data_IF_970322485582
#
_entry.id   IF_970322485582
#
_cell.length_a   1.000
_cell.length_b   1.000
_cell.length_c   1.000
_cell.angle_alpha   90.00
_cell.angle_beta   90.00
_cell.angle_gamma   90.00
#
_symmetry.space_group_name_H-M   'P 1'
#
loop_
_entity.id
_entity.type
_entity.pdbx_description
1 polymer ?
#
# COMPACT_ATOMS: atom_id res chain seq x y z
N UNK A 1 -16.77 -16.35 -24.46
CA UNK A 1 -15.75 -16.12 -24.85
C UNK A 1 -16.02 -15.24 -25.60
N UNK A 2 -16.02 -13.63 -25.48
CA UNK A 2 -16.52 -12.50 -26.77
C UNK A 2 -15.12 -12.53 -27.14
N UNK A 3 -15.10 -12.89 -28.24
CA UNK A 3 -14.16 -12.87 -29.50
C UNK A 3 -14.65 -11.15 -30.24
N UNK A 4 -13.59 -10.28 -29.93
CA UNK A 4 -13.72 -8.72 -30.17
C UNK A 4 -13.26 -8.87 -31.39
N UNK A 5 -14.02 -8.63 -32.49
CA UNK A 5 -13.20 -8.91 -33.97
C UNK A 5 -12.17 -7.55 -34.38
N UNK A 6 -11.95 -6.63 -33.36
CA UNK A 6 -10.86 -6.03 -33.42
C UNK A 6 -9.54 -6.41 -33.67
N UNK A 7 -9.22 -7.95 -33.12
CA UNK A 7 -7.46 -8.15 -32.95
C UNK A 7 -6.82 -8.94 -33.86
N UNK A 8 -7.67 -8.82 -35.50
CA UNK A 8 -6.89 -8.99 -36.40
C UNK A 8 -6.43 -8.16 -37.65
N UNK A 9 -5.83 -6.92 -37.41
CA UNK A 9 -5.71 -5.94 -38.23
C UNK A 9 -5.20 -6.61 -39.57
N UNK A 10 -4.54 -7.84 -39.64
CA UNK A 10 -4.32 -8.05 -40.71
C UNK A 10 -5.34 -9.06 -41.85
N UNK A 11 -6.82 -8.96 -41.74
CA UNK A 11 -8.03 -8.74 -41.66
C UNK A 11 -8.15 -7.57 -42.81
N UNK A 12 -7.56 -6.51 -41.94
CA UNK A 12 -8.69 -5.14 -42.93
C UNK A 12 -7.07 -5.01 -43.87
N UNK A 13 -6.31 -5.09 -43.43
CA UNK A 13 -5.34 -4.98 -44.55
C UNK A 13 -5.31 -5.77 -45.87
N UNK A 14 -5.50 -7.31 -45.30
CA UNK A 14 -5.74 -8.06 -46.54
C UNK A 14 -7.07 -7.65 -47.51
N UNK A 15 -8.24 -7.12 -46.76
CA UNK A 15 -9.21 -6.68 -47.82
C UNK A 15 -8.87 -5.59 -48.38
N UNK A 16 -8.13 -4.56 -47.70
CA UNK A 16 -7.79 -3.51 -48.61
C UNK A 16 -6.66 -3.99 -49.55
N UNK A 17 -5.79 -4.65 -49.96
CA UNK A 17 -5.21 -4.76 -50.59
C UNK A 17 -5.76 -6.01 -51.39
N UNK A 18 -6.24 -6.65 -51.42
CA UNK A 18 -7.37 -7.01 -52.21
C UNK A 18 -8.42 -6.35 -53.17
N UNK A 19 -8.83 -4.58 -52.54
CA UNK A 19 -9.76 -4.21 -52.92
C UNK A 19 -8.61 -3.39 -53.80
N UNK A 20 -7.34 -3.05 -54.25
CA UNK A 20 -6.78 -2.50 -54.56
C UNK A 20 -5.80 -3.56 -55.73
N UNK A 21 -5.70 -4.99 -55.60
CA UNK A 21 -5.63 -5.82 -56.73
C UNK A 21 -6.71 -6.19 -57.66
N UNK A 22 -8.16 -6.00 -57.22
CA UNK A 22 -8.92 -6.15 -58.06
C UNK A 22 -8.92 -4.61 -58.99
N UNK A 23 -9.21 -3.47 -57.81
CA UNK A 23 -9.07 -2.67 -59.09
C UNK A 23 -7.89 -2.51 -60.26
N UNK A 24 -6.73 -3.04 -59.71
CA UNK A 24 -5.62 -3.09 -61.01
C UNK A 24 -5.51 -4.21 -61.81
N UNK A 25 -6.19 -5.48 -61.60
CA UNK A 25 -6.58 -6.33 -62.51
C UNK A 25 -8.08 -5.51 -63.58
N UNK A 26 -8.90 -4.92 -62.64
CA UNK A 26 -9.44 -4.15 -63.73
C UNK A 26 -9.27 -3.24 -64.84
N UNK A 27 -7.98 -2.13 -64.23
CA UNK A 27 -7.25 -1.44 -65.07
C UNK A 27 -6.97 -2.27 -66.22
N UNK A 28 -6.19 -2.87 -66.14
CA UNK A 28 -5.20 -4.21 -67.06
C UNK A 28 -6.14 -4.90 -68.27
N UNK A 29 -7.15 -5.57 -67.78
CA UNK A 29 -8.04 -6.12 -68.19
C UNK A 29 -9.31 -5.45 -69.22
N UNK A 30 -8.92 -3.92 -68.65
CA UNK A 30 -10.27 -3.19 -69.51
C UNK A 30 -11.47 -3.40 -69.21
N UNK A 31 -11.96 -2.86 -68.28
CA UNK A 31 -13.13 -3.35 -67.50
C UNK A 31 -13.98 -2.76 -68.65
N UNK A 32 -15.53 -3.89 -68.53
CA UNK A 32 -16.74 -3.72 -69.83
C UNK A 32 -17.28 -2.52 -69.67
N UNK A 33 -17.16 -1.75 -68.07
CA UNK A 33 -17.51 -0.48 -67.92
C UNK A 33 -16.67 0.65 -68.48
N UNK A 34 -15.70 0.44 -68.68
CA UNK A 34 -14.70 1.19 -69.15
C UNK A 34 -14.69 1.90 -70.97
N UNK A 35 -15.15 0.63 -71.73
CA UNK A 35 -15.33 0.58 -73.00
C UNK A 35 -15.94 1.16 -73.87
N UNK A 36 -15.77 2.00 -74.44
CA UNK A 36 -16.05 2.98 -74.89
C UNK A 36 -16.69 4.84 -74.19
N UNK A 37 -16.31 5.12 -73.91
CA UNK A 37 -15.43 6.48 -72.70
C UNK A 37 -14.84 7.50 -72.92
N UNK A 38 -15.25 8.55 -73.95
CA UNK A 38 -14.31 9.75 -74.31
C UNK A 38 -13.46 10.19 -73.24
N UNK A 39 -11.90 10.42 -73.47
CA UNK A 39 -11.29 10.98 -71.90
C UNK A 39 -11.70 11.70 -71.34
N UNK A 40 -12.55 12.29 -71.57
CA UNK A 40 -13.10 13.31 -70.45
C UNK A 40 -14.09 12.75 -69.53
N UNK A 41 -14.71 11.86 -70.01
CA UNK A 41 -15.79 10.84 -69.20
C UNK A 41 -14.75 9.90 -67.65
N UNK A 42 -13.63 9.96 -68.65
CA UNK A 42 -12.68 8.85 -67.47
C UNK A 42 -12.41 9.88 -66.45
N UNK A 43 -11.76 11.25 -67.01
CA UNK A 43 -11.79 12.16 -65.74
C UNK A 43 -12.57 12.73 -64.73
N UNK A 44 -13.82 12.59 -65.07
CA UNK A 44 -14.70 12.97 -64.60
C UNK A 44 -15.09 11.56 -63.42
N UNK A 45 -14.97 10.23 -63.87
CA UNK A 45 -15.01 9.49 -63.09
C UNK A 45 -13.94 9.56 -62.08
N UNK A 46 -12.60 9.89 -62.29
CA UNK A 46 -11.25 10.11 -61.75
C UNK A 46 -11.84 11.37 -60.47
N UNK A 47 -12.58 11.84 -61.18
CA UNK A 47 -12.70 13.30 -59.78
C UNK A 47 -13.86 13.03 -58.83
N UNK A 48 -14.65 11.43 -59.26
CA UNK A 48 -15.28 11.27 -58.13
C UNK A 48 -14.13 10.61 -57.40
N UNK A 49 -13.26 9.94 -57.19
CA UNK A 49 -11.83 8.96 -56.86
C UNK A 49 -11.88 9.90 -55.53
N UNK A 50 -11.16 11.29 -55.69
CA UNK A 50 -10.80 12.54 -55.37
C UNK A 50 -11.86 12.54 -53.97
N UNK A 51 -13.07 12.47 -54.36
CA UNK A 51 -14.19 12.67 -53.23
C UNK A 51 -14.08 11.13 -51.72
N UNK A 52 -14.22 10.23 -52.68
CA UNK A 52 -14.26 9.21 -51.95
C UNK A 52 -13.06 8.71 -50.98
N UNK A 53 -11.81 9.36 -51.78
CA UNK A 53 -10.21 9.08 -50.97
C UNK A 53 -10.08 10.04 -49.80
N UNK A 54 -11.10 11.08 -50.20
CA UNK A 54 -10.97 12.64 -48.89
C UNK A 54 -11.71 11.52 -47.69
N UNK A 55 -12.62 11.10 -48.25
CA UNK A 55 -14.00 10.39 -47.16
C UNK A 55 -13.06 9.12 -46.50
N UNK A 56 -12.59 8.53 -47.03
CA UNK A 56 -11.50 7.31 -46.51
C UNK A 56 -10.72 7.96 -45.43
N UNK A 57 -9.93 9.60 -45.60
CA UNK A 57 -9.07 10.07 -44.70
C UNK A 57 -9.90 10.85 -43.51
N UNK A 58 -11.05 11.16 -43.86
CA UNK A 58 -11.84 11.54 -42.56
C UNK A 58 -12.22 10.67 -41.59
N UNK A 59 -12.47 9.57 -42.09
CA UNK A 59 -12.86 8.02 -41.27
C UNK A 59 -11.64 7.48 -40.52
N UNK A 60 -10.12 7.67 -41.35
CA UNK A 60 -9.11 7.30 -40.66
C UNK A 60 -8.53 8.32 -39.55
N UNK A 61 -8.66 9.25 -40.00
CA UNK A 61 -8.54 10.31 -39.08
C UNK A 61 -9.56 10.45 -38.02
N UNK A 62 -10.61 10.16 -38.05
CA UNK A 62 -11.69 9.98 -36.86
C UNK A 62 -11.30 8.51 -35.99
N UNK A 63 -11.42 7.60 -37.18
CA UNK A 63 -10.60 6.22 -35.82
C UNK A 63 -9.15 6.93 -35.11
N UNK A 64 -8.83 7.20 -35.62
CA UNK A 64 -7.13 7.87 -35.23
C UNK A 64 -7.65 8.47 -33.49
N UNK A 65 -8.46 9.43 -33.99
CA UNK A 65 -8.94 10.17 -32.79
C UNK A 65 -9.65 9.74 -31.57
N UNK A 66 -10.67 8.68 -32.39
CA UNK A 66 -11.15 7.70 -31.32
C UNK A 66 -10.39 7.01 -30.75
N UNK A 67 -8.56 6.21 -30.93
CA UNK A 67 -7.77 5.45 -30.49
C UNK A 67 -6.89 6.04 -29.66
N UNK A 68 -7.06 7.73 -30.14
CA UNK A 68 -6.49 8.69 -29.06
C UNK A 68 -6.83 8.76 -27.85
N UNK A 69 -8.04 9.07 -27.57
CA UNK A 69 -9.03 9.05 -26.47
C UNK A 69 -9.26 7.86 -25.60
N UNK A 70 -9.10 6.63 -26.14
CA UNK A 70 -9.44 5.33 -25.75
C UNK A 70 -7.57 5.05 -24.85
N UNK A 71 -6.76 5.91 -25.88
CA UNK A 71 -5.60 5.55 -24.82
C UNK A 71 -5.15 6.41 -23.66
N UNK A 72 -5.66 7.59 -23.59
CA UNK A 72 -5.63 8.41 -22.58
C UNK A 72 -6.57 8.08 -21.54
N UNK A 73 -7.57 7.29 -21.74
CA UNK A 73 -8.43 6.91 -20.49
C UNK A 73 -7.35 5.12 -19.95
N UNK A 74 -6.64 4.48 -20.83
CA UNK A 74 -6.04 3.16 -20.45
C UNK A 74 -4.76 3.98 -19.90
N UNK A 75 -4.16 4.78 -20.30
CA UNK A 75 -3.38 5.49 -19.20
C UNK A 75 -3.59 6.12 -18.09
N UNK A 76 -4.41 7.05 -17.83
CA UNK A 76 -5.25 7.66 -16.75
C UNK A 76 -5.57 5.88 -15.69
N UNK A 77 -6.10 4.89 -16.06
CA UNK A 77 -5.98 3.63 -15.50
C UNK A 77 -4.70 3.45 -14.90
N UNK A 78 -4.06 3.08 -16.03
CA UNK A 78 -2.43 2.70 -15.94
C UNK A 78 -1.70 3.21 -14.87
N UNK A 79 -1.94 4.82 -14.91
CA UNK A 79 -1.31 5.91 -13.78
C UNK A 79 -1.99 5.37 -11.87
N UNK A 80 -3.29 4.85 -12.13
CA UNK A 80 -3.95 4.69 -11.24
C UNK A 80 -3.23 3.45 -10.24
N UNK A 81 -3.58 2.73 -11.11
CA UNK A 81 -2.65 1.22 -10.77
C UNK A 81 -1.22 1.55 -10.13
N UNK A 82 -0.86 1.80 -10.64
CA UNK A 82 0.78 2.06 -10.84
C UNK A 82 1.20 2.66 -9.29
N UNK A 83 0.35 3.83 -8.83
CA UNK A 83 0.56 4.52 -8.01
C UNK A 83 -0.23 3.47 -6.79
N UNK A 84 -1.03 2.45 -6.97
CA UNK A 84 -1.57 1.83 -5.68
C UNK A 84 -0.26 0.73 -5.44
N UNK A 85 0.39 0.10 -6.45
CA UNK A 85 1.42 -0.63 -6.36
C UNK A 85 2.50 -0.36 -5.78
N UNK A 86 3.07 1.17 -6.43
CA UNK A 86 4.13 2.17 -5.89
C UNK A 86 3.53 1.87 -3.99
N UNK A 87 2.83 2.35 -3.59
CA UNK A 87 2.25 2.03 -2.14
C UNK A 87 2.48 1.22 -1.76
N UNK A 88 2.17 0.14 -2.36
CA UNK A 88 1.90 -1.21 -1.75
C UNK A 88 3.65 -2.05 -1.29
N UNK A 89 4.09 -1.56 -2.67
CA UNK A 89 5.71 -1.94 -2.86
C UNK A 89 6.34 -1.46 -1.46
N UNK A 90 6.08 0.25 -1.47
CA UNK A 90 6.51 0.51 0.00
C UNK A 90 6.50 0.35 0.88
N UNK A 91 5.51 0.03 1.70
CA UNK A 91 5.14 -0.74 2.62
C UNK A 91 5.31 -1.86 2.60
N UNK A 92 5.33 -2.79 2.16
CA UNK A 92 6.16 -4.08 2.19
C UNK A 92 7.49 -4.00 2.41
N UNK A 93 8.36 -2.70 1.67
CA UNK A 93 9.78 -2.39 2.11
C UNK A 93 9.83 -1.96 3.54
N UNK A 94 8.93 -1.74 3.78
CA UNK A 94 8.74 -0.76 5.60
C UNK A 94 8.62 -1.81 6.30
N UNK A 95 7.93 -3.12 5.80
CA UNK A 95 7.54 -4.39 6.35
C UNK A 95 8.92 -5.00 6.58
N UNK A 96 9.60 -4.72 5.53
CA UNK A 96 11.18 -5.99 5.55
C UNK A 96 12.18 -5.62 6.75
N UNK A 97 12.30 -3.93 6.34
CA UNK A 97 12.87 -3.16 7.37
C UNK A 97 12.30 -3.18 8.63
N UNK A 98 11.39 -3.12 9.01
CA UNK A 98 11.55 -3.27 10.36
C UNK A 98 11.05 -5.10 11.29
N UNK A 99 11.04 -6.05 9.86
CA UNK A 99 11.78 -6.86 10.17
C UNK A 99 13.31 -7.21 10.76
N UNK A 100 13.90 -6.17 9.98
CA UNK A 100 15.17 -6.49 10.32
C UNK A 100 15.90 -5.60 11.50
N UNK A 101 15.21 -4.46 11.86
CA UNK A 101 15.32 -3.89 12.92
C UNK A 101 15.02 -4.61 14.33
N UNK A 102 13.51 -5.04 13.99
CA UNK A 102 13.45 -6.80 15.40
C UNK A 102 15.05 -7.12 15.81
N UNK A 103 15.39 -7.93 14.54
CA UNK A 103 16.19 -9.28 14.15
C UNK A 103 17.61 -8.75 14.85
N UNK A 104 18.04 -7.64 14.57
CA UNK A 104 18.95 -6.96 15.12
C UNK A 104 19.16 -6.32 16.49
N UNK A 105 17.96 -6.16 17.06
CA UNK A 105 17.98 -6.07 18.39
C UNK A 105 18.70 -7.02 19.59
N UNK A 106 19.91 -6.39 20.19
CA UNK A 106 20.46 -7.31 21.53
C UNK A 106 20.34 -6.90 22.53
N UNK A 107 20.51 -7.58 23.85
CA UNK A 107 20.60 -7.08 24.70
C UNK A 107 21.40 -8.54 25.29
N UNK A 108 22.77 -7.69 26.00
CA UNK A 108 24.10 -8.54 26.65
C UNK A 108 23.64 -8.70 27.88
N UNK A 109 23.34 -9.61 28.58
CA UNK A 109 23.09 -9.68 30.11
C UNK A 109 24.83 -10.08 30.60
N UNK A 110 25.50 -9.33 31.24
CA UNK A 110 26.70 -9.97 32.15
C UNK A 110 26.19 -10.90 33.52
N UNK A 111 25.91 -12.18 33.09
CA UNK A 111 26.09 -13.39 34.11
C UNK A 111 27.15 -13.57 34.47
N UNK A 112 27.90 -13.90 35.84
CA UNK A 112 28.82 -14.25 36.06
C UNK A 112 30.03 -15.70 35.05
N UNK A 113 29.36 -15.76 34.69
CA UNK A 113 30.07 -17.01 33.67
C UNK A 113 29.62 -17.93 32.31
N UNK A 114 28.66 -17.14 32.43
CA UNK A 114 28.15 -17.13 30.31
C UNK A 114 27.50 -15.72 29.91
N UNK A 115 27.81 -15.21 29.18
CA UNK A 115 26.79 -14.14 28.49
C UNK A 115 26.04 -14.59 27.91
N UNK A 116 24.97 -14.78 28.08
CA UNK A 116 23.58 -15.08 27.47
C UNK A 116 23.10 -13.72 26.74
N UNK A 117 23.02 -13.71 25.12
CA UNK A 117 22.53 -12.31 24.72
C UNK A 117 21.55 -13.15 24.33
N UNK A 118 20.48 -11.83 24.63
CA UNK A 118 18.95 -12.46 24.10
C UNK A 118 19.18 -11.26 22.70
N UNK A 119 18.41 -11.84 21.87
CA UNK A 119 18.02 -11.39 20.34
C UNK A 119 16.54 -10.93 19.96
N UNK A 120 16.93 -10.48 18.71
CA UNK A 120 15.57 -10.76 18.08
C UNK A 120 14.38 -9.80 19.07
N UNK A 121 13.11 -11.17 18.17
CA UNK A 121 11.88 -10.40 19.48
C UNK A 121 11.89 -10.98 20.90
N UNK A 122 12.91 -12.01 21.19
CA UNK A 122 12.79 -12.28 22.30
C UNK A 122 12.94 -10.98 23.92
N UNK A 123 13.74 -9.99 23.26
CA UNK A 123 14.16 -8.27 23.87
C UNK A 123 12.78 -8.37 24.13
N UNK A 124 11.75 -8.31 23.34
CA UNK A 124 10.49 -7.47 23.77
C UNK A 124 10.25 -8.47 24.95
N UNK A 125 10.55 -9.46 25.07
CA UNK A 125 9.99 -10.12 26.70
C UNK A 125 10.36 -9.28 27.98
N UNK A 126 11.83 -9.45 27.73
CA UNK A 126 12.99 -9.00 28.59
C UNK A 126 12.60 -7.23 28.75
N UNK A 127 12.18 -6.79 27.64
CA UNK A 127 11.54 -5.03 27.99
C UNK A 127 10.45 -5.20 28.96
N UNK A 128 9.43 -5.72 28.56
CA UNK A 128 8.49 -5.98 29.37
C UNK A 128 8.69 -6.39 30.81
N UNK A 129 9.00 -7.19 30.91
CA UNK A 129 9.63 -7.86 32.25
C UNK A 129 10.21 -6.59 33.52
N UNK A 130 11.77 -5.74 32.80
CA UNK A 130 12.28 -4.70 32.99
C UNK A 130 10.98 -3.36 33.31
N UNK A 131 10.04 -3.40 32.77
CA UNK A 131 9.05 -2.16 33.03
C UNK A 131 8.01 -2.84 33.96
N UNK A 132 7.74 -3.64 34.32
CA UNK A 132 6.75 -4.54 34.79
C UNK A 132 8.31 -3.91 36.14
N UNK A 133 8.69 -4.92 36.50
CA UNK A 133 9.79 -4.64 38.12
C UNK A 133 9.81 -2.74 38.36
N UNK A 134 10.17 -2.37 37.18
CA UNK A 134 10.11 -0.60 37.56
C UNK A 134 8.66 -0.17 38.59
N UNK A 135 7.34 -0.36 37.42
CA UNK A 135 6.12 0.00 37.94
C UNK A 135 6.18 -0.79 39.63
N UNK A 136 6.57 -1.64 39.27
CA UNK A 136 6.04 -2.78 40.80
C UNK A 136 7.04 -2.01 42.16
N UNK A 137 7.69 -1.59 41.54
CA UNK A 137 9.13 -1.04 42.41
C UNK A 137 8.17 0.76 43.17
N UNK A 138 7.79 0.92 42.18
CA UNK A 138 7.22 2.83 42.18
C UNK A 138 5.98 2.42 42.83
N UNK A 139 4.97 1.30 42.65
CA UNK A 139 4.19 1.25 43.80
C UNK A 139 3.96 0.59 44.53
N UNK A 140 5.24 -0.05 45.24
CA UNK A 140 5.65 -0.54 46.40
C UNK A 140 6.27 0.71 47.23
N UNK A 141 6.96 1.83 46.70
CA UNK A 141 7.12 3.41 46.66
C UNK A 141 6.15 4.48 47.40
N UNK A 142 5.38 4.14 46.46
CA UNK A 142 4.44 5.10 46.82
C UNK A 142 2.70 4.96 46.19
N UNK A 143 2.41 3.61 47.09
CA UNK A 143 0.60 3.20 46.76
C UNK A 143 -0.39 4.11 46.67
N UNK A 144 -0.42 5.44 47.15
CA UNK A 144 -1.07 6.54 46.96
C UNK A 144 -1.30 7.30 45.35
N UNK A 145 -0.39 6.85 44.55
CA UNK A 145 -0.79 7.58 43.26
C UNK A 145 -1.18 6.75 42.09
N UNK A 146 -2.17 7.32 41.05
CA UNK A 146 -2.74 6.63 40.28
C UNK A 146 -1.88 6.13 39.19
N UNK A 147 -2.55 4.60 38.89
CA UNK A 147 -1.69 4.36 38.07
C UNK A 147 -1.25 4.57 36.64
N UNK A 148 -1.79 5.61 36.26
CA UNK A 148 -1.60 6.38 35.36
C UNK A 148 -0.02 7.27 35.76
N UNK A 149 -0.36 7.52 36.88
CA UNK A 149 1.27 8.04 37.05
C UNK A 149 1.99 7.17 37.71
N UNK A 150 2.00 6.27 38.17
CA UNK A 150 3.23 5.23 38.36
C UNK A 150 3.69 4.71 37.01
N UNK A 151 2.61 4.13 36.04
CA UNK A 151 3.19 3.75 34.39
C UNK A 151 4.02 5.38 33.87
N UNK A 152 3.52 6.35 34.43
CA UNK A 152 4.54 7.59 33.48
C UNK A 152 5.93 7.19 34.00
N UNK A 153 6.01 7.37 35.43
CA UNK A 153 7.17 7.25 36.34
C UNK A 153 8.15 5.73 35.92
N UNK A 154 7.03 4.96 35.97
CA UNK A 154 8.19 3.48 35.38
C UNK A 154 8.73 3.74 34.00
N UNK A 155 7.63 4.24 33.37
CA UNK A 155 8.12 4.31 31.86
C UNK A 155 9.69 5.14 31.69
N UNK A 156 9.51 6.47 31.95
CA UNK A 156 10.08 7.65 32.06
C UNK A 156 12.03 6.95 32.51
N UNK A 157 11.49 6.46 33.47
CA UNK A 157 13.27 5.22 34.08
C UNK A 157 13.37 4.17 33.19
N UNK A 158 12.28 3.30 32.43
CA UNK A 158 12.37 2.46 31.28
C UNK A 158 12.84 2.72 30.44
N UNK A 159 12.65 3.90 29.68
CA UNK A 159 12.93 4.56 28.61
C UNK A 159 14.74 5.12 28.54
N UNK A 160 14.62 5.88 29.78
CA UNK A 160 16.64 6.56 29.67
C UNK A 160 17.29 5.10 30.08
N UNK A 161 16.71 3.96 29.77
CA UNK A 161 17.83 2.89 30.21
C UNK A 161 17.60 1.80 28.71
N UNK A 162 16.49 1.93 28.23
CA UNK A 162 16.56 0.93 26.89
C UNK A 162 16.35 2.10 25.65
N UNK A 163 15.86 3.27 25.63
CA UNK A 163 16.12 4.06 24.47
C UNK A 163 16.88 3.78 23.56
N UNK A 164 17.85 3.32 23.96
CA UNK A 164 19.18 3.60 22.35
C UNK A 164 18.38 2.33 21.80
N UNK A 165 18.29 1.26 22.16
CA UNK A 165 17.55 0.07 21.54
C UNK A 165 16.26 0.39 21.02
N UNK A 166 15.23 0.79 21.91
CA UNK A 166 13.95 1.14 21.42
C UNK A 166 13.01 2.13 21.07
N UNK A 167 14.31 3.36 20.53
CA UNK A 167 14.02 4.72 19.82
C UNK A 167 14.16 4.36 18.89
N UNK A 168 14.79 3.93 18.32
CA UNK A 168 14.75 3.27 16.93
C UNK A 168 13.62 2.78 16.26
N UNK A 169 13.08 1.55 16.70
CA UNK A 169 11.83 1.25 16.82
C UNK A 169 10.83 1.33 17.04
N UNK A 170 10.40 2.30 17.85
CA UNK A 170 8.99 2.88 18.12
C UNK A 170 8.78 3.80 16.64
N UNK A 171 9.93 4.56 16.64
CA UNK A 171 9.77 5.75 16.01
C UNK A 171 9.37 4.94 14.66
N UNK A 172 10.25 3.73 14.09
CA UNK A 172 10.20 3.43 12.56
C UNK A 172 8.67 2.60 12.89
N UNK A 173 7.89 2.04 13.73
CA UNK A 173 6.61 1.63 13.84
C UNK A 173 5.89 2.97 13.73
N UNK A 174 5.87 3.53 14.34
CA UNK A 174 5.08 4.90 14.01
C UNK A 174 5.22 5.46 12.37
N UNK A 175 6.09 5.60 11.77
CA UNK A 175 6.32 6.01 10.87
C UNK A 175 6.03 4.83 9.56
N UNK A 176 5.70 3.73 9.78
CA UNK A 176 4.98 2.87 9.06
C UNK A 176 3.07 3.34 8.88
N UNK A 177 2.73 3.42 10.74
CA UNK A 177 1.44 3.74 10.88
C UNK A 177 1.20 5.11 10.02
N UNK A 178 1.97 6.39 10.32
CA UNK A 178 2.01 7.65 9.72
C UNK A 178 2.11 7.32 7.89
N UNK A 179 2.42 6.51 7.39
CA UNK A 179 2.94 6.12 6.06
C UNK A 179 1.54 5.91 5.62
N UNK A 180 0.71 4.67 6.48
CA UNK A 180 -0.55 4.56 5.56
C UNK A 180 -1.96 5.74 6.09
N UNK A 181 -1.55 6.11 7.26
CA UNK A 181 -2.72 7.61 7.87
C UNK A 181 -2.58 8.61 6.57
N UNK A 182 -0.96 8.88 6.07
CA UNK A 182 -1.28 10.19 5.22
C UNK A 182 -1.36 9.94 4.04
N UNK A 183 -1.61 8.72 3.50
CA UNK A 183 -2.08 7.75 2.18
C UNK A 183 -3.62 8.80 1.82
N UNK A 184 -3.97 9.20 0.43
CA UNK A 184 -5.55 9.52 0.25
C UNK A 184 -6.21 7.93 -0.37
N UNK A 185 -5.70 6.59 0.19
CA UNK A 185 -6.67 5.38 0.76
C UNK A 185 -7.86 5.65 1.11
N UNK A 186 -8.82 4.61 0.88
CA UNK A 186 -10.11 4.90 1.44
C UNK A 186 -9.88 3.28 2.77
N UNK A 187 -8.79 2.44 2.05
CA UNK A 187 -8.94 1.19 2.74
C UNK A 187 -6.89 0.96 3.86
N UNK A 188 -7.25 2.00 4.50
CA UNK A 188 -6.19 2.18 5.36
C UNK A 188 -6.54 1.23 6.63
N UNK A 189 -7.40 1.00 6.95
CA UNK A 189 -7.93 -0.28 8.30
C UNK A 189 -6.77 -1.40 7.93
N UNK A 190 -7.39 -2.12 6.48
CA UNK A 190 -6.83 -3.37 6.08
C UNK A 190 -5.57 -3.18 5.69
N UNK A 191 -4.77 -2.21 5.57
CA UNK A 191 -3.19 -1.91 5.72
C UNK A 191 -2.22 -1.92 6.96
N UNK A 192 -3.60 -1.04 8.10
CA UNK A 192 -2.59 -1.44 9.60
C UNK A 192 -3.30 -2.36 9.96
N UNK A 193 -4.50 -3.20 9.58
CA UNK A 193 -3.88 -4.51 10.18
C UNK A 193 -3.10 -5.88 9.59
N UNK A 194 -2.46 -5.40 8.32
CA UNK A 194 -1.29 -6.21 8.21
C UNK A 194 -0.14 -6.23 8.81
N UNK A 195 -0.19 -5.09 9.08
CA UNK A 195 1.12 -4.03 9.84
C UNK A 195 1.28 -4.49 11.35
N UNK A 196 -0.43 -4.64 11.99
CA UNK A 196 -0.57 -5.04 13.31
C UNK A 196 0.11 -6.59 13.36
N UNK A 197 -0.83 -7.65 12.40
CA UNK A 197 -0.24 -8.54 12.31
C UNK A 197 1.40 -9.31 12.53
N UNK A 198 2.12 -8.37 11.98
CA UNK A 198 3.60 -8.30 11.69
C UNK A 198 4.10 -8.00 13.11
N UNK A 199 3.53 -7.78 14.36
CA UNK A 199 3.44 -7.38 15.58
C UNK A 199 3.58 -8.65 16.55
N UNK A 200 4.43 -8.90 17.34
CA UNK A 200 4.43 -10.00 18.06
C UNK A 200 3.51 -9.19 19.52
N UNK A 201 2.62 -10.49 20.27
CA UNK A 201 1.96 -9.76 21.66
C UNK A 201 2.99 -8.97 22.75
N UNK A 202 4.41 -9.16 22.26
CA UNK A 202 5.32 -8.52 23.81
C UNK A 202 5.60 -6.89 22.72
N UNK A 203 5.26 -7.12 21.48
CA UNK A 203 5.80 -5.95 20.91
C UNK A 203 4.63 -4.83 21.50
N UNK A 204 2.98 -5.59 20.81
CA UNK A 204 2.26 -4.94 21.51
C UNK A 204 1.78 -4.34 22.57
N UNK A 205 2.13 -5.28 23.78
CA UNK A 205 1.83 -4.59 24.76
C UNK A 205 3.56 -3.35 25.75
N UNK A 206 4.29 -3.64 24.85
CA UNK A 206 4.92 -2.44 25.09
C UNK A 206 4.87 -1.21 24.07
N UNK A 207 4.39 -1.24 23.12
CA UNK A 207 3.69 -0.24 22.44
C UNK A 207 2.35 0.27 22.60
N UNK A 208 1.65 -0.32 23.44
CA UNK A 208 0.94 0.43 24.50
C UNK A 208 1.14 0.87 25.61
N UNK A 209 2.25 0.71 26.15
CA UNK A 209 2.69 1.83 27.41
C UNK A 209 3.85 3.00 26.65
N UNK A 210 3.96 2.25 25.64
CA UNK A 210 4.77 3.75 25.01
C UNK A 210 3.36 5.05 24.69
N UNK A 211 2.72 4.74 23.73
CA UNK A 211 1.27 5.18 23.59
C UNK A 211 1.07 5.98 24.87
N UNK A 212 1.02 5.75 25.93
CA UNK A 212 0.61 6.27 27.21
C UNK A 212 1.34 7.38 27.56
N UNK A 213 2.97 6.99 27.49
CA UNK A 213 3.98 7.95 27.78
C UNK A 213 4.01 9.16 27.18
N UNK A 214 4.61 10.39 27.64
CA UNK A 214 4.86 11.19 26.82
C UNK A 214 5.68 11.43 25.63
N UNK A 215 6.59 10.30 25.31
CA UNK A 215 6.91 9.82 23.88
C UNK A 215 6.31 9.89 22.97
N UNK A 216 5.02 8.63 23.31
CA UNK A 216 3.64 8.67 22.16
C UNK A 216 2.82 9.14 22.16
N UNK A 217 2.02 9.74 23.42
CA UNK A 217 0.85 10.08 23.89
C UNK A 217 -0.01 10.98 22.78
N UNK A 218 1.17 12.06 22.22
CA UNK A 218 -0.03 13.02 21.45
C UNK A 218 0.80 12.55 20.24
N UNK A 219 1.24 11.63 19.57
CA UNK A 219 1.08 11.55 18.40
C UNK A 219 0.93 10.13 17.58
N UNK A 220 1.59 9.12 18.29
CA UNK A 220 1.04 7.57 18.10
C UNK A 220 -0.18 7.36 18.56
N UNK A 221 -0.62 7.12 20.09
CA UNK A 221 -1.76 7.31 20.91
C UNK A 221 -2.54 7.22 20.36
N UNK A 222 -3.26 8.53 19.18
CA UNK A 222 -4.06 8.85 18.26
C UNK A 222 -4.42 7.95 17.12
N UNK A 223 -3.36 7.28 16.85
CA UNK A 223 -3.46 6.58 15.12
C UNK A 223 -3.44 4.94 15.88
N UNK A 224 -2.82 4.55 17.53
CA UNK A 224 -3.22 3.37 17.77
C UNK A 224 -4.87 2.95 18.17
N UNK A 225 -5.46 4.41 18.89
CA UNK A 225 -7.03 4.27 18.96
C UNK A 225 -7.74 4.51 17.63
N UNK A 226 -7.44 5.26 16.49
CA UNK A 226 -8.08 4.92 15.34
C UNK A 226 -8.10 3.97 14.84
N UNK A 227 -6.94 3.07 14.60
CA UNK A 227 -6.94 2.06 13.88
C UNK A 227 -6.94 0.55 14.80
N UNK A 228 -7.06 0.40 16.02
CA UNK A 228 -7.66 -0.31 16.91
C UNK A 228 -6.38 -1.21 16.94
N UNK A 229 -5.07 -0.53 17.29
CA UNK A 229 -3.84 -1.14 17.62
C UNK A 229 -4.11 -2.31 18.46
N UNK A 230 -4.53 -2.48 19.61
CA UNK A 230 -4.48 -3.44 20.85
C UNK A 230 -5.80 -4.54 20.83
N UNK A 231 -6.46 -4.33 19.30
CA UNK A 231 -7.38 -5.76 19.36
C UNK A 231 -7.05 -6.75 19.13
N UNK A 232 -7.49 -7.69 20.28
CA UNK A 232 -6.91 -9.17 20.44
C UNK A 232 -5.48 -9.11 21.51
N UNK A 233 -5.40 -8.28 21.84
CA UNK A 233 -3.92 -7.87 22.93
C UNK A 233 -4.17 -9.04 23.88
N UNK A 234 -3.53 -10.29 24.43
CA UNK A 234 -3.37 -10.80 25.51
C UNK A 234 -3.38 -9.62 27.04
N UNK A 235 -4.53 -10.06 27.81
CA UNK A 235 -4.48 -9.15 29.09
C UNK A 235 -3.63 -9.41 29.97
N UNK A 236 -2.83 -10.76 29.73
CA UNK A 236 -2.22 -11.25 30.89
C UNK A 236 -0.59 -10.00 30.80
N UNK A 237 -0.42 -9.77 29.52
CA UNK A 237 0.40 -8.76 29.31
C UNK A 237 0.66 -7.58 29.44
N UNK A 238 -0.26 -6.82 29.97
CA UNK A 238 -0.91 -5.95 30.69
C UNK A 238 -0.11 -5.88 31.62
N UNK A 239 0.65 -4.93 32.36
CA UNK A 239 1.52 -4.83 34.22
C UNK A 239 0.52 -5.25 35.12
N UNK A 240 -0.60 -4.40 34.88
CA UNK A 240 -2.41 -5.14 35.51
C UNK A 240 -2.92 -5.53 34.80
N UNK A 241 -4.10 -6.04 35.08
CA UNK A 241 -5.47 -5.85 33.94
C UNK A 241 -5.96 -4.73 34.21
N UNK A 242 -6.48 -4.65 35.46
CA UNK A 242 -6.95 -2.63 35.44
C UNK A 242 -6.27 -1.62 34.14
N UNK A 243 -5.24 -1.99 33.87
CA UNK A 243 -4.31 -1.20 32.94
C UNK A 243 -5.60 -0.67 31.90
N UNK A 244 -5.63 -2.09 31.22
CA UNK A 244 -6.97 -1.86 30.11
C UNK A 244 -7.96 -0.38 29.63
N UNK A 245 -8.59 -0.34 31.42
CA UNK A 245 -9.01 0.96 31.60
C UNK A 245 -8.56 2.45 31.15
N UNK A 246 -7.24 2.76 31.31
CA UNK A 246 -5.86 3.93 30.57
C UNK A 246 -6.50 3.95 29.04
N UNK A 247 -7.01 3.35 27.83
CA UNK A 247 -7.41 3.26 26.89
C UNK A 247 -8.92 3.28 26.38
N UNK A 248 -9.66 4.33 25.68
CA UNK A 248 -11.08 4.04 25.33
C UNK A 248 -11.19 2.52 24.40
N UNK A 249 -12.29 2.06 24.47
CA UNK A 249 -12.66 0.90 23.95
C UNK A 249 -12.36 0.82 22.53
N UNK A 250 -12.46 1.86 21.88
CA UNK A 250 -12.17 1.67 20.38
C UNK A 250 -10.76 1.05 20.21
N UNK A 251 -10.05 1.55 21.01
CA UNK A 251 -8.79 0.98 20.61
C UNK A 251 -8.17 -0.42 20.79
N UNK A 252 -9.26 -1.44 21.68
CA UNK A 252 -9.26 -2.54 21.28
C UNK A 252 -10.38 -3.29 20.50
N UNK A 253 -10.81 -2.46 19.76
CA UNK A 253 -11.35 -3.27 18.24
C UNK A 253 -13.02 -3.19 18.73
N UNK A 254 -13.84 -4.03 17.55
CA UNK A 254 -15.50 -4.10 17.87
C UNK A 254 -15.66 -5.34 18.43
N UNK A 255 -14.69 -5.83 19.03
CA UNK A 255 -14.29 -7.62 19.47
C UNK A 255 -14.22 -7.61 21.12
N UNK A 256 -15.67 -7.56 21.42
CA UNK A 256 -16.17 -8.04 22.22
C UNK A 256 -16.52 -9.29 21.93
N UNK A 257 -16.49 -10.62 22.90
CA UNK A 257 -17.39 -12.09 22.37
C UNK A 257 -18.53 -11.82 22.69
#
# INVERSE_FOLDING_TARGET
MNMKFYQKPWFIFGLIAAIFLIYGLALENGWWILKGKDDGQLGTFGDSWGMLTSLFSALAFGGLMITIWQQQEELGLTRKEMKDQQFENMLFKMLEVHANIVADLDLRSKRANNQQTTTGRDCFTAFLRRLTGNYNYYQKKDPSKSDQELVEVAYRYFWRKNRNNLGHYFRYVYNIFKYIDNSDREDKKTYTNIVRAQLSDHEVALLYYNCLSEFGSEKFKPMAVEYELFDNMPKDLLIRVQHEDLYPQKAFGSSQP
#
